data_IF_226666355080
#
_entry.id   IF_226666355080
#
_cell.length_a   1.000
_cell.length_b   1.000
_cell.length_c   1.000
_cell.angle_alpha   90.00
_cell.angle_beta   90.00
_cell.angle_gamma   90.00
#
_symmetry.space_group_name_H-M   'P 1'
#
loop_
_entity.id
_entity.type
_entity.pdbx_description
1 polymer ?
#
# COMPACT_ATOMS: atom_id res chain seq x y z
N UNK A 1 33.09 -13.09 -5.71
CA UNK A 1 32.16 -13.23 -4.56
C UNK A 1 30.71 -12.73 -4.49
N UNK A 2 29.82 -13.57 -5.02
CA UNK A 2 28.27 -13.83 -4.89
C UNK A 2 27.65 -12.95 -3.79
N UNK A 3 26.76 -11.91 -4.44
CA UNK A 3 26.01 -10.90 -3.71
C UNK A 3 24.71 -11.86 -4.07
N UNK A 4 24.27 -12.31 -3.09
CA UNK A 4 22.91 -13.39 -2.96
C UNK A 4 21.90 -11.87 -3.45
N UNK A 5 21.20 -12.68 -4.62
CA UNK A 5 19.99 -11.98 -4.12
C UNK A 5 18.57 -12.75 -3.81
N UNK A 6 17.48 -12.19 -2.82
CA UNK A 6 16.48 -12.69 -2.33
C UNK A 6 15.03 -13.27 -3.10
N UNK A 7 14.95 -14.35 -3.29
CA UNK A 7 14.00 -15.35 -4.14
C UNK A 7 12.46 -15.17 -3.46
N UNK A 8 11.44 -14.93 -4.28
CA UNK A 8 10.06 -15.87 -3.80
C UNK A 8 9.57 -16.27 -4.59
N UNK A 9 8.57 -17.57 -4.06
CA UNK A 9 8.17 -18.46 -5.30
C UNK A 9 9.27 -18.94 -6.34
N UNK A 10 10.40 -18.86 -6.11
CA UNK A 10 11.13 -19.43 -7.24
C UNK A 10 11.46 -18.33 -8.59
N UNK A 11 10.96 -17.49 -8.65
CA UNK A 11 11.24 -16.49 -9.80
C UNK A 11 11.93 -15.27 -9.14
N UNK A 12 12.68 -14.90 -9.97
CA UNK A 12 13.75 -13.63 -9.61
C UNK A 12 12.38 -12.60 -9.84
N UNK A 13 12.44 -11.87 -8.86
CA UNK A 13 11.78 -11.03 -9.38
C UNK A 13 12.81 -9.86 -9.88
N UNK A 14 12.65 -9.44 -11.01
CA UNK A 14 12.93 -8.13 -12.08
C UNK A 14 13.81 -7.01 -11.00
N UNK A 15 14.63 -6.89 -11.14
CA UNK A 15 15.43 -5.74 -10.24
C UNK A 15 14.80 -4.30 -10.76
N UNK A 16 14.49 -3.43 -10.13
CA UNK A 16 14.06 -2.39 -10.68
C UNK A 16 14.95 -1.69 -11.73
N UNK A 17 14.78 -1.97 -13.01
CA UNK A 17 16.12 -1.54 -13.77
C UNK A 17 16.10 0.04 -13.77
N UNK A 18 17.51 0.17 -13.29
CA UNK A 18 18.09 1.81 -13.29
C UNK A 18 18.50 2.07 -14.50
N UNK A 19 18.02 1.42 -16.12
CA UNK A 19 18.35 1.78 -17.37
C UNK A 19 17.53 2.54 -17.81
N UNK A 20 16.19 2.56 -17.33
CA UNK A 20 15.25 3.52 -18.23
C UNK A 20 15.25 4.66 -17.91
N UNK A 21 16.33 5.50 -17.18
CA UNK A 21 16.13 7.00 -16.58
C UNK A 21 17.42 7.38 -16.46
N UNK A 22 18.78 6.56 -16.65
CA UNK A 22 19.84 6.98 -16.78
C UNK A 22 20.31 7.35 -18.10
N UNK A 23 19.62 7.24 -18.82
CA UNK A 23 19.31 7.91 -20.65
C UNK A 23 18.62 9.09 -20.40
N UNK A 24 18.19 9.11 -19.99
CA UNK A 24 17.17 10.74 -19.40
C UNK A 24 17.92 11.43 -19.37
N UNK A 25 18.66 11.80 -18.18
CA UNK A 25 19.38 12.39 -17.35
C UNK A 25 20.97 12.58 -17.92
N UNK A 26 21.49 12.04 -19.22
CA UNK A 26 22.84 12.35 -19.56
C UNK A 26 22.29 12.92 -20.82
N UNK A 27 21.18 12.58 -21.53
CA UNK A 27 20.96 13.17 -22.89
C UNK A 27 20.74 14.84 -22.99
N UNK A 28 20.32 15.34 -21.27
CA UNK A 28 19.93 16.71 -21.68
C UNK A 28 21.35 17.46 -20.99
N UNK A 29 21.92 16.61 -20.67
CA UNK A 29 23.48 17.35 -19.85
C UNK A 29 24.51 17.34 -20.87
N UNK A 30 24.88 16.79 -21.98
CA UNK A 30 25.79 17.01 -22.98
C UNK A 30 27.40 16.76 -22.32
N UNK A 31 27.52 15.21 -21.71
CA UNK A 31 29.06 14.97 -20.77
C UNK A 31 29.30 14.27 -21.77
N UNK A 32 30.83 13.65 -21.57
CA UNK A 32 31.38 12.92 -22.75
C UNK A 32 31.52 11.47 -21.96
N UNK A 33 31.58 10.19 -22.84
CA UNK A 33 30.87 9.34 -22.60
C UNK A 33 32.00 8.11 -22.22
N UNK A 34 33.42 8.16 -21.94
CA UNK A 34 34.61 7.19 -21.68
C UNK A 34 34.40 7.08 -20.64
N UNK A 35 34.15 5.52 -19.87
CA UNK A 35 35.16 4.77 -19.60
C UNK A 35 34.41 3.35 -18.70
N UNK A 36 34.29 2.50 -19.80
CA UNK A 36 34.61 0.92 -19.35
C UNK A 36 33.31 0.12 -19.65
N UNK A 37 33.44 -0.92 -20.31
CA UNK A 37 31.98 -1.80 -20.56
C UNK A 37 31.91 -2.93 -19.78
N UNK A 38 30.65 -3.18 -19.49
CA UNK A 38 30.48 -4.78 -18.50
C UNK A 38 30.04 -5.44 -19.45
N UNK A 39 31.14 -5.40 -20.74
CA UNK A 39 30.29 -7.08 -21.79
C UNK A 39 31.66 -8.20 -21.49
N UNK A 40 32.78 -8.05 -20.54
CA UNK A 40 33.25 -8.72 -20.48
C UNK A 40 33.37 -9.93 -18.82
N UNK A 41 32.10 -9.73 -18.17
CA UNK A 41 31.65 -10.59 -17.35
C UNK A 41 31.23 -11.29 -17.45
N UNK A 42 30.16 -11.57 -18.92
CA UNK A 42 29.36 -12.98 -18.85
C UNK A 42 29.88 -13.87 -19.84
N UNK A 43 31.02 -14.49 -19.91
CA UNK A 43 32.15 -15.18 -20.35
C UNK A 43 32.56 -15.73 -19.54
N UNK A 44 32.46 -16.32 -18.53
CA UNK A 44 33.35 -17.33 -17.64
C UNK A 44 31.86 -18.41 -16.98
N UNK A 45 30.64 -17.95 -16.99
CA UNK A 45 29.96 -19.60 -15.77
C UNK A 45 28.89 -20.13 -17.19
N UNK A 46 29.47 -20.13 -18.57
CA UNK A 46 28.72 -20.93 -19.58
C UNK A 46 29.44 -22.07 -20.23
N UNK A 47 29.92 -22.70 -19.19
CA UNK A 47 30.80 -24.53 -19.65
C UNK A 47 30.67 -25.24 -18.48
N UNK A 48 29.61 -26.20 -18.49
CA UNK A 48 29.81 -27.79 -18.54
C UNK A 48 28.48 -28.40 -18.41
N UNK A 49 28.22 -29.11 -19.53
CA UNK A 49 27.24 -29.79 -19.72
C UNK A 49 25.91 -30.47 -18.95
N UNK A 50 24.47 -30.35 -19.37
CA UNK A 50 23.69 -31.51 -18.39
C UNK A 50 23.81 -32.45 -18.34
N UNK A 51 22.96 -33.35 -17.29
CA UNK A 51 22.90 -35.01 -17.43
C UNK A 51 21.91 -35.41 -16.41
N UNK A 52 20.95 -35.88 -16.88
CA UNK A 52 19.83 -36.83 -16.79
C UNK A 52 19.27 -36.53 -14.79
N UNK A 53 19.91 -36.20 -14.01
CA UNK A 53 19.13 -35.75 -12.76
C UNK A 53 18.17 -34.94 -12.17
N UNK A 54 18.30 -33.41 -13.03
CA UNK A 54 17.64 -32.56 -13.77
C UNK A 54 16.22 -32.67 -13.84
N UNK A 55 16.22 -33.65 -14.93
CA UNK A 55 14.99 -34.52 -15.23
C UNK A 55 14.32 -35.52 -14.00
N UNK A 56 14.95 -36.32 -13.12
CA UNK A 56 14.58 -37.34 -12.41
C UNK A 56 13.81 -35.98 -10.91
N UNK A 57 14.52 -35.15 -10.64
CA UNK A 57 14.17 -34.11 -9.86
C UNK A 57 13.06 -33.76 -10.23
N UNK A 58 12.39 -33.50 -11.16
CA UNK A 58 11.42 -32.36 -11.82
C UNK A 58 10.11 -33.57 -11.96
N UNK A 59 10.48 -34.56 -12.07
CA UNK A 59 9.12 -35.23 -12.30
C UNK A 59 9.09 -35.84 -10.95
N UNK A 60 9.75 -36.16 -9.72
CA UNK A 60 9.08 -36.67 -8.36
C UNK A 60 8.53 -35.46 -7.78
N UNK A 61 8.61 -34.25 -8.05
CA UNK A 61 8.19 -32.82 -7.12
C UNK A 61 7.08 -32.59 -7.68
N UNK A 62 6.64 -33.18 -8.99
CA UNK A 62 5.47 -33.18 -9.44
C UNK A 62 3.95 -33.88 -8.96
N UNK A 63 4.83 -34.93 -8.86
CA UNK A 63 3.63 -35.92 -8.62
C UNK A 63 3.37 -35.78 -6.85
N UNK A 64 4.43 -35.43 -6.44
CA UNK A 64 4.02 -35.35 -4.70
C UNK A 64 3.31 -34.21 -4.50
N UNK A 65 3.42 -32.75 -5.24
CA UNK A 65 2.57 -31.95 -5.00
C UNK A 65 0.61 -32.38 -5.70
N UNK A 66 0.61 -33.45 -6.55
CA UNK A 66 -0.72 -33.55 -7.15
C UNK A 66 -1.27 -34.32 -6.06
N UNK A 67 -0.65 -35.05 -5.04
CA UNK A 67 -1.23 -35.58 -3.91
C UNK A 67 -1.87 -35.36 -2.63
N UNK A 68 -0.61 -34.04 -2.21
CA UNK A 68 -1.26 -32.99 -1.95
C UNK A 68 -2.31 -32.06 -1.23
N UNK A 69 -2.77 -31.82 -2.77
CA UNK A 69 -3.81 -31.09 -3.16
C UNK A 69 -5.08 -31.80 -2.88
N UNK A 70 -5.22 -33.21 -3.38
CA UNK A 70 -6.07 -33.77 -3.72
C UNK A 70 -6.80 -34.41 -2.02
N UNK A 71 -5.60 -34.22 -1.61
CA UNK A 71 -6.09 -34.91 0.27
C UNK A 71 -6.92 -33.19 0.62
N UNK A 72 -6.13 -32.22 0.86
CA UNK A 72 -6.29 -30.98 1.36
C UNK A 72 -7.77 -30.74 1.01
N UNK A 73 -8.35 -30.98 -0.19
CA UNK A 73 -9.66 -30.15 -1.10
C UNK A 73 -10.50 -31.30 -0.09
N UNK A 74 -10.50 -32.90 0.09
CA UNK A 74 -11.56 -33.36 0.66
C UNK A 74 -11.89 -33.34 2.02
N UNK A 75 -11.16 -32.66 2.60
CA UNK A 75 -11.14 -32.57 4.37
C UNK A 75 -11.69 -31.05 5.07
N UNK A 76 -11.94 -30.06 3.45
CA UNK A 76 -12.43 -28.88 3.72
C UNK A 76 -13.70 -29.00 3.72
N UNK A 77 -14.30 -29.26 2.58
CA UNK A 77 -15.56 -29.43 2.25
C UNK A 77 -16.62 -30.18 3.00
N UNK A 78 -15.94 -31.23 3.49
CA UNK A 78 -17.31 -32.28 4.89
C UNK A 78 -17.46 -31.41 6.28
N UNK A 79 -16.26 -30.07 6.35
CA UNK A 79 -16.54 -29.71 8.13
C UNK A 79 -17.76 -28.40 7.93
N UNK A 80 -17.52 -27.88 6.60
CA UNK A 80 -18.05 -26.36 6.31
C UNK A 80 -19.46 -26.41 6.38
N UNK A 81 -20.22 -27.59 5.50
CA UNK A 81 -21.26 -27.62 5.30
C UNK A 81 -22.39 -27.66 7.04
N UNK A 82 -22.12 -28.50 7.64
CA UNK A 82 -22.64 -28.36 9.07
C UNK A 82 -22.44 -27.80 10.02
N UNK A 83 -21.52 -26.59 9.82
CA UNK A 83 -21.58 -25.36 10.61
C UNK A 83 -22.11 -24.50 10.20
N UNK A 84 -22.23 -24.14 8.94
CA UNK A 84 -23.24 -22.83 8.00
C UNK A 84 -24.86 -22.80 8.67
N UNK A 85 -25.23 -24.45 8.42
CA UNK A 85 -26.48 -24.73 8.32
C UNK A 85 -26.96 -24.26 10.17
N UNK A 86 -26.36 -24.20 11.13
CA UNK A 86 -26.09 -24.19 12.60
C UNK A 86 -26.78 -22.92 12.72
N UNK A 87 -25.96 -21.52 12.43
CA UNK A 87 -25.63 -20.67 12.30
C UNK A 87 -27.09 -19.56 12.00
N UNK A 88 -27.24 -19.96 10.62
CA UNK A 88 -28.56 -19.42 9.71
C UNK A 88 -29.96 -19.93 11.00
N UNK A 89 -30.03 -20.84 11.08
CA UNK A 89 -31.30 -21.08 11.88
C UNK A 89 -31.30 -20.34 13.30
N UNK A 90 -30.01 -20.11 14.07
CA UNK A 90 -30.20 -18.94 15.24
C UNK A 90 -30.38 -17.73 15.00
N UNK A 91 -29.73 -17.38 14.08
CA UNK A 91 -29.74 -16.19 13.37
C UNK A 91 -31.27 -15.00 12.99
N UNK A 92 -32.13 -16.84 12.28
CA UNK A 92 -33.04 -16.43 11.82
C UNK A 92 -34.39 -16.00 13.40
N UNK A 93 -33.97 -17.18 14.31
CA UNK A 93 -34.91 -16.66 15.07
C UNK A 93 -34.68 -16.13 16.28
N UNK A 94 -33.87 -15.27 16.53
CA UNK A 94 -33.42 -14.20 17.41
C UNK A 94 -33.98 -12.89 16.70
N UNK A 95 -34.03 -13.00 15.33
CA UNK A 95 -34.74 -11.66 14.78
C UNK A 95 -35.70 -11.60 14.91
N UNK A 96 -36.89 -12.74 14.35
CA UNK A 96 -38.18 -12.84 14.77
C UNK A 96 -38.88 -12.64 15.35
N UNK A 97 -38.17 -13.04 16.94
CA UNK A 97 -38.32 -12.81 18.02
C UNK A 97 -38.38 -11.20 18.44
N UNK A 98 -37.33 -10.35 18.11
CA UNK A 98 -37.18 -8.91 18.24
C UNK A 98 -38.13 -8.02 17.35
N UNK A 99 -38.32 -8.24 16.50
CA UNK A 99 -39.97 -7.69 15.39
C UNK A 99 -40.89 -7.98 16.04
N UNK A 100 -40.99 -8.96 17.26
CA UNK A 100 -42.55 -9.39 17.83
C UNK A 100 -42.35 -8.46 18.89
N UNK A 101 -41.83 -8.28 19.54
CA UNK A 101 -41.51 -7.12 20.86
C UNK A 101 -41.39 -5.58 20.31
N UNK A 102 -41.09 -5.06 19.22
CA UNK A 102 -41.28 -3.71 18.91
C UNK A 102 -42.67 -3.56 18.53
N UNK A 103 -43.57 -4.32 18.14
CA UNK A 103 -44.83 -4.58 17.53
C UNK A 103 -46.15 -3.85 19.00
N UNK A 104 -45.51 -4.07 20.09
CA UNK A 104 -46.62 -4.57 21.29
C UNK A 104 -45.97 -2.87 22.19
N UNK A 105 -44.94 -2.76 21.85
CA UNK A 105 -44.67 -1.02 22.51
C UNK A 105 -45.33 0.55 22.16
N UNK A 106 -46.33 0.79 22.50
CA UNK A 106 -46.83 2.35 21.66
C UNK A 106 -45.90 3.29 22.04
N UNK A 107 -45.02 3.72 20.76
CA UNK A 107 -43.75 4.59 21.50
C UNK A 107 -44.79 6.12 21.23
N UNK A 108 -45.07 6.38 22.48
CA UNK A 108 -45.42 7.86 22.64
C UNK A 108 -44.53 9.21 22.19
N UNK A 109 -44.48 9.61 20.88
CA UNK A 109 -43.89 10.31 20.57
C UNK A 109 -44.24 11.62 20.91
N UNK A 110 -44.11 12.69 22.34
CA UNK A 110 -44.22 13.94 22.66
C UNK A 110 -43.77 14.56 21.27
N UNK A 111 -44.07 15.78 20.81
CA UNK A 111 -43.48 16.69 20.11
C UNK A 111 -43.12 17.64 21.08
N UNK A 112 -41.53 17.86 20.69
CA UNK A 112 -41.06 18.99 21.81
C UNK A 112 -40.99 20.31 20.88
N UNK A 113 -42.35 21.76 21.28
CA UNK A 113 -42.43 22.39 20.24
C UNK A 113 -41.31 23.35 20.93
N UNK A 114 -40.31 23.40 20.06
CA UNK A 114 -38.93 24.61 20.16
C UNK A 114 -38.79 25.27 18.52
N UNK A 115 -40.29 26.48 19.37
CA UNK A 115 -40.26 27.42 18.15
C UNK A 115 -39.39 28.30 18.54
N UNK A 116 -38.36 28.31 17.55
CA UNK A 116 -37.00 29.15 17.49
C UNK A 116 -37.37 29.66 16.02
N UNK A 117 -37.41 30.10 15.27
CA UNK A 117 -38.17 30.29 14.05
C UNK A 117 -36.84 31.65 14.09
N UNK A 118 -35.55 31.29 13.07
CA UNK A 118 -34.61 32.66 12.38
C UNK A 118 -35.14 32.45 10.61
N UNK A 119 -35.46 33.51 10.87
CA UNK A 119 -35.75 33.94 9.35
C UNK A 119 -34.54 34.68 8.87
N UNK A 120 -33.63 33.62 8.65
CA UNK A 120 -32.28 33.93 7.78
C UNK A 120 -32.42 34.11 6.52
N UNK A 121 -32.91 35.48 5.55
CA UNK A 121 -32.85 35.57 4.14
C UNK A 121 -31.27 35.53 4.31
N UNK A 122 -29.92 34.38 3.76
CA UNK A 122 -29.05 34.82 3.28
C UNK A 122 -29.03 33.73 2.27
N UNK A 123 -28.76 33.94 0.85
CA UNK A 123 -28.31 32.82 -0.49
C UNK A 123 -27.48 31.59 0.38
N UNK A 124 -27.65 30.50 1.02
CA UNK A 124 -26.85 30.18 1.56
C UNK A 124 -25.44 29.83 0.84
N UNK A 125 -24.46 30.43 1.24
CA UNK A 125 -23.24 30.05 1.51
C UNK A 125 -22.85 28.80 1.13
N UNK A 126 -22.85 27.65 0.54
CA UNK A 126 -22.55 26.43 -0.14
C UNK A 126 -21.57 26.44 1.12
N UNK A 127 -21.86 25.54 2.08
CA UNK A 127 -21.06 25.21 3.18
C UNK A 127 -19.94 23.95 2.29
N UNK A 128 -20.33 23.27 0.89
CA UNK A 128 -19.40 22.83 0.50
C UNK A 128 -18.34 23.92 -0.31
N UNK A 129 -19.16 24.97 -0.66
CA UNK A 129 -17.63 25.89 -1.30
C UNK A 129 -16.72 26.54 -0.75
N UNK A 130 -17.32 26.70 1.06
CA UNK A 130 -16.27 27.12 2.26
C UNK A 130 -15.03 25.86 2.88
N UNK A 131 -15.95 24.83 2.49
CA UNK A 131 -14.89 23.46 2.90
C UNK A 131 -14.06 23.62 1.81
N UNK A 132 -14.67 23.55 0.80
CA UNK A 132 -13.27 23.29 -1.11
C UNK A 132 -12.41 24.79 -0.45
N UNK A 133 -13.10 25.67 -0.40
CA UNK A 133 -11.87 27.03 -0.29
C UNK A 133 -11.24 26.78 1.19
N UNK A 134 -11.46 26.02 2.39
CA UNK A 134 -10.35 26.22 3.41
C UNK A 134 -9.73 24.63 3.49
N UNK A 135 -9.91 23.70 2.37
CA UNK A 135 -9.43 22.66 2.27
C UNK A 135 -8.68 23.40 0.71
N UNK A 136 -8.28 24.59 0.73
CA UNK A 136 -7.49 25.29 0.18
C UNK A 136 -6.11 24.11 -0.15
N UNK A 137 -5.78 23.52 -1.48
CA UNK A 137 -4.66 23.37 -2.39
C UNK A 137 -3.54 23.46 -1.92
N UNK A 138 -3.45 22.31 -0.89
CA UNK A 138 -2.08 22.23 -0.08
C UNK A 138 -1.19 21.41 -0.92
N UNK A 139 0.07 22.21 -1.30
CA UNK A 139 0.89 22.06 -2.44
C UNK A 139 1.67 20.49 -2.19
N UNK A 140 1.57 20.09 -0.70
CA UNK A 140 2.28 19.11 -0.51
C UNK A 140 1.15 17.74 -0.93
N UNK A 141 0.13 17.80 -0.92
CA UNK A 141 -1.09 16.99 -1.49
C UNK A 141 -1.42 16.81 -2.10
N UNK A 142 -1.31 18.25 -3.35
CA UNK A 142 -0.88 17.91 -4.38
C UNK A 142 0.00 17.22 -5.27
N UNK A 143 1.27 17.37 -4.75
CA UNK A 143 2.51 16.77 -5.26
C UNK A 143 2.12 15.57 -5.23
N UNK A 144 1.75 14.89 -4.20
CA UNK A 144 1.55 13.17 -3.60
C UNK A 144 0.71 13.09 -4.72
N UNK A 145 -0.79 13.93 -5.21
CA UNK A 145 -1.60 13.28 -5.70
C UNK A 145 -0.71 12.96 -7.44
N UNK A 146 -0.33 14.15 -7.90
CA UNK A 146 0.30 14.13 -9.03
C UNK A 146 1.34 13.10 -9.42
N UNK A 147 2.39 13.07 -8.58
CA UNK A 147 3.12 11.67 -8.39
C UNK A 147 2.40 10.24 -8.41
N UNK A 148 0.87 9.88 -7.54
CA UNK A 148 0.63 8.62 -7.61
C UNK A 148 -0.20 8.74 -9.28
N UNK A 149 -0.46 9.86 -9.68
CA UNK A 149 -1.32 9.75 -10.90
C UNK A 149 -0.14 9.25 -12.36
N UNK A 150 0.64 9.98 -12.33
CA UNK A 150 1.86 10.38 -12.92
C UNK A 150 2.14 8.20 -12.65
N UNK A 151 2.42 7.65 -11.81
CA UNK A 151 2.75 6.71 -11.51
C UNK A 151 1.52 5.59 -11.67
N UNK A 152 0.44 5.93 -11.88
CA UNK A 152 -0.55 5.05 -11.76
C UNK A 152 -0.92 4.09 -10.72
N UNK A 153 -0.93 4.69 -9.26
CA UNK A 153 -1.07 4.39 -8.05
C UNK A 153 -2.48 3.74 -7.62
N UNK A 154 -2.92 2.64 -7.20
CA UNK A 154 -4.37 2.54 -6.66
C UNK A 154 -4.90 3.56 -5.59
N UNK A 155 -3.56 4.72 -5.25
CA UNK A 155 -3.57 5.52 -3.98
C UNK A 155 -4.08 7.10 -4.53
N UNK A 156 -4.07 7.20 -5.90
CA UNK A 156 -4.56 8.06 -6.55
C UNK A 156 -5.05 8.99 -5.50
N UNK A 157 -5.31 10.43 -5.68
CA UNK A 157 -6.57 11.20 -5.19
C UNK A 157 -6.16 11.04 -3.60
N UNK A 158 -5.46 10.53 -3.18
CA UNK A 158 -5.66 10.61 -1.44
C UNK A 158 -4.65 11.26 -0.77
N UNK A 159 -3.77 12.01 -1.33
CA UNK A 159 -2.96 13.23 -1.32
C UNK A 159 -3.38 13.72 -0.10
N UNK A 160 -4.41 14.37 0.52
CA UNK A 160 -5.25 15.26 1.60
C UNK A 160 -5.13 14.06 2.83
N UNK A 161 -5.14 13.11 2.47
CA UNK A 161 -5.65 12.13 3.44
C UNK A 161 -3.69 11.53 4.27
N UNK A 162 -2.77 11.52 3.34
CA UNK A 162 -1.65 11.58 3.70
C UNK A 162 -0.86 12.06 4.50
N UNK A 163 -1.43 14.30 4.06
CA UNK A 163 -0.70 14.89 4.40
C UNK A 163 -1.10 15.43 6.13
N UNK A 164 -2.98 15.13 5.77
CA UNK A 164 -3.68 15.13 7.41
C UNK A 164 -3.16 14.20 8.45
N UNK A 165 -2.79 13.10 7.62
CA UNK A 165 -2.33 12.48 9.01
C UNK A 165 -0.95 12.39 9.48
N UNK A 166 -0.01 12.64 8.32
CA UNK A 166 1.12 13.19 8.25
C UNK A 166 1.31 14.40 9.55
N UNK A 167 0.23 15.24 9.40
CA UNK A 167 0.64 16.11 10.19
C UNK A 167 -0.23 16.35 11.81
N UNK A 168 -0.95 15.45 11.96
CA UNK A 168 -2.18 14.58 13.00
C UNK A 168 -0.49 14.11 13.85
N UNK A 169 0.42 13.23 13.38
CA UNK A 169 1.35 12.10 13.75
C UNK A 169 2.30 12.90 14.27
N UNK A 170 2.63 14.11 13.75
CA UNK A 170 4.10 15.30 13.25
C UNK A 170 5.56 14.06 12.83
N UNK A 171 4.94 14.09 11.85
CA UNK A 171 6.18 12.62 10.76
C UNK A 171 5.73 13.90 9.08
N UNK A 172 7.11 13.80 8.24
CA UNK A 172 7.11 14.09 7.28
C UNK A 172 6.00 13.46 6.45
N UNK A 173 5.24 14.64 5.67
CA UNK A 173 4.12 14.17 4.87
C UNK A 173 4.63 13.36 3.92
N UNK A 174 5.17 13.34 3.22
CA UNK A 174 5.75 12.34 2.15
C UNK A 174 6.34 10.92 2.64
N UNK A 175 6.69 10.65 3.75
CA UNK A 175 7.17 9.18 4.20
C UNK A 175 6.28 8.38 3.89
N UNK A 176 4.95 8.25 4.21
CA UNK A 176 4.06 7.06 4.73
C UNK A 176 3.77 6.72 2.93
N UNK A 177 3.67 8.06 1.76
CA UNK A 177 3.59 7.53 0.56
C UNK A 177 5.00 7.37 -0.16
N UNK A 178 6.44 7.84 0.18
CA UNK A 178 7.38 6.88 -0.18
C UNK A 178 7.67 5.41 0.02
N UNK A 179 7.03 5.23 1.50
CA UNK A 179 6.97 3.20 2.01
C UNK A 179 6.01 2.79 1.40
N UNK A 180 4.44 3.16 1.02
CA UNK A 180 4.08 2.71 -0.19
C UNK A 180 4.85 2.50 -1.73
N UNK A 181 5.70 3.29 -2.24
CA UNK A 181 6.02 2.76 -3.44
C UNK A 181 7.08 1.42 -2.98
N UNK A 182 8.15 1.90 -1.89
CA UNK A 182 9.04 1.17 -1.06
C UNK A 182 8.66 -1.03 -1.16
N UNK A 183 7.20 -0.44 -0.75
CA UNK A 183 6.93 -2.02 -0.41
C UNK A 183 5.80 -2.47 -1.12
N UNK A 184 5.29 -1.67 -1.82
CA UNK A 184 4.05 -2.28 -3.00
C UNK A 184 3.78 -1.75 -4.49
N UNK A 185 5.27 -1.05 -4.47
CA UNK A 185 4.81 0.02 -5.71
C UNK A 185 3.29 0.85 -5.57
N UNK A 186 3.41 1.59 -4.72
CA UNK A 186 2.47 2.20 -4.29
C UNK A 186 1.27 1.50 -4.55
N UNK A 187 0.93 0.16 -4.01
CA UNK A 187 -0.82 -0.13 -3.56
C UNK A 187 -0.76 -1.04 -5.13
N UNK A 188 -0.18 -0.92 -5.78
CA UNK A 188 -0.18 -2.03 -7.12
C UNK A 188 -0.09 -3.36 -6.66
N UNK A 189 0.97 -3.82 -6.04
CA UNK A 189 1.52 -4.93 -5.20
C UNK A 189 1.07 -5.50 -3.91
N UNK A 190 0.16 -5.35 -3.69
CA UNK A 190 -0.78 -5.47 -1.95
C UNK A 190 -0.98 -6.99 -1.63
N UNK A 191 -0.85 -7.43 -0.82
CA UNK A 191 -1.07 -9.36 -0.50
C UNK A 191 -2.98 -9.34 -0.59
N UNK A 192 -3.59 -10.35 -1.54
CA UNK A 192 -4.49 -10.34 -0.75
C UNK A 192 -5.14 -11.82 0.34
N UNK A 193 -6.15 -11.24 0.79
CA UNK A 193 -6.31 -11.90 1.94
C UNK A 193 -7.82 -12.66 1.99
N UNK A 194 -7.51 -14.16 1.48
CA UNK A 194 -8.99 -14.78 1.41
C UNK A 194 -9.86 -14.35 -0.01
N UNK A 195 -8.87 -13.83 -1.56
CA UNK A 195 -9.01 -13.31 -2.15
C UNK A 195 -9.32 -12.18 -2.67
N UNK A 196 -9.61 -11.41 -1.29
CA UNK A 196 -10.29 -9.79 -1.51
C UNK A 196 -8.65 -9.41 -1.23
N UNK A 197 -8.83 -7.89 -1.59
CA UNK A 197 -7.56 -6.64 -1.36
C UNK A 197 -7.55 -6.29 0.01
N UNK A 198 -6.24 -6.49 0.73
CA UNK A 198 -6.12 -6.06 1.94
C UNK A 198 -5.73 -4.52 2.39
N UNK A 199 -6.01 -4.18 1.15
CA UNK A 199 -5.51 -2.43 1.03
C UNK A 199 -4.08 -2.18 1.92
N UNK A 200 -2.97 -2.93 2.23
CA UNK A 200 -2.29 -3.05 3.01
C UNK A 200 -0.65 -2.57 2.06
N UNK A 201 -0.69 -1.03 1.19
CA UNK A 201 0.43 -0.53 0.53
C UNK A 201 1.84 -1.14 1.05
N UNK A 202 1.99 -0.80 2.81
CA UNK A 202 3.08 -0.80 3.07
C UNK A 202 3.74 -1.97 4.13
N UNK A 203 3.26 -3.18 3.52
CA UNK A 203 3.71 -4.46 4.48
C UNK A 203 3.40 -4.41 6.08
N UNK A 204 2.37 -3.48 6.63
CA UNK A 204 2.17 -3.49 7.94
C UNK A 204 1.76 -4.91 8.23
N UNK A 205 2.49 -4.73 9.43
CA UNK A 205 1.98 -6.02 10.26
C UNK A 205 1.69 -7.48 9.54
N UNK A 206 2.78 -7.69 8.76
CA UNK A 206 2.86 -9.14 7.64
C UNK A 206 3.73 -9.57 8.23
N UNK A 207 3.48 -10.95 9.07
CA UNK A 207 4.50 -12.15 8.94
C UNK A 207 4.12 -13.67 8.78
N UNK A 208 5.43 -14.53 7.90
CA UNK A 208 4.78 -15.83 7.38
C UNK A 208 3.41 -15.70 6.74
N UNK A 209 3.01 -16.37 7.10
CA UNK A 209 1.46 -16.85 6.37
C UNK A 209 0.47 -15.59 6.93
N UNK A 210 0.73 -14.71 7.81
CA UNK A 210 -0.66 -13.27 8.38
C UNK A 210 -0.73 -12.59 7.37
N UNK A 211 -1.27 -11.88 6.64
CA UNK A 211 -1.79 -10.46 6.24
C UNK A 211 -2.43 -10.13 6.90
N UNK A 212 -1.84 -8.60 8.00
CA UNK A 212 -2.85 -7.59 8.08
C UNK A 212 -3.62 -6.92 6.67
N UNK A 213 -5.03 -7.05 6.99
CA UNK A 213 -5.85 -6.36 6.17
C UNK A 213 -6.36 -4.70 7.04
N UNK A 214 -6.97 -3.73 5.95
CA UNK A 214 -7.35 -2.78 6.46
C UNK A 214 -9.16 -2.58 5.72
N UNK A 215 -9.30 -1.80 6.54
CA UNK A 215 -11.17 -1.81 5.94
C UNK A 215 -11.04 -0.88 4.14
N UNK A 216 -9.98 -0.01 4.08
CA UNK A 216 -9.35 0.54 3.37
C UNK A 216 -8.54 1.52 3.16
N UNK A 217 -7.36 1.55 1.82
CA UNK A 217 -6.49 2.76 1.89
C UNK A 217 -6.16 3.47 3.14
N UNK A 218 -7.24 4.46 3.15
CA UNK A 218 -7.31 5.38 4.23
C UNK A 218 -6.72 5.38 5.58
N UNK A 219 -7.63 3.92 5.77
CA UNK A 219 -7.15 3.48 7.28
C UNK A 219 -6.06 2.87 7.53
N UNK A 220 -4.95 2.58 6.47
CA UNK A 220 -3.60 1.85 6.39
C UNK A 220 -2.85 3.28 6.40
N UNK A 221 -3.10 4.48 5.79
CA UNK A 221 -2.34 5.65 6.18
C UNK A 221 -2.65 5.79 7.45
N UNK A 222 -3.50 5.84 8.21
CA UNK A 222 -3.95 5.90 9.52
C UNK A 222 -3.34 5.10 10.33
N UNK A 223 -3.20 4.20 10.18
CA UNK A 223 -2.39 3.04 11.10
C UNK A 223 -0.83 3.34 10.91
N UNK A 224 -0.33 3.45 9.37
CA UNK A 224 1.00 3.21 9.48
C UNK A 224 1.50 4.68 9.86
N UNK A 225 0.86 5.54 9.48
CA UNK A 225 1.56 7.39 10.27
C UNK A 225 1.12 7.62 11.88
N UNK A 226 0.33 6.71 12.28
CA UNK A 226 0.42 6.38 13.96
C UNK A 226 1.22 5.99 14.52
N UNK A 227 1.44 4.62 13.79
CA UNK A 227 2.81 4.00 14.16
C UNK A 227 4.20 4.51 14.07
N UNK A 228 4.62 5.07 12.78
CA UNK A 228 5.55 5.67 12.77
C UNK A 228 6.08 7.15 13.32
N UNK A 229 4.99 7.72 13.80
CA UNK A 229 4.89 8.90 14.47
C UNK A 229 5.20 8.79 16.16
N UNK A 230 4.49 7.88 17.09
CA UNK A 230 5.24 7.10 18.25
C UNK A 230 6.00 6.39 18.32
N UNK A 231 6.80 5.51 17.45
CA UNK A 231 7.63 4.42 17.45
C UNK A 231 8.96 5.33 16.98
N UNK A 232 9.40 6.36 16.01
CA UNK A 232 9.91 6.80 15.31
C UNK A 232 10.41 8.16 16.16
N UNK A 233 9.15 9.00 15.46
CA UNK A 233 9.76 10.43 15.31
C UNK A 233 9.32 11.18 16.12
N UNK A 234 8.47 11.15 17.16
CA UNK A 234 8.64 11.05 18.88
C UNK A 234 9.60 10.98 19.71
N UNK A 235 10.54 10.12 19.36
CA UNK A 235 11.69 9.61 19.92
C UNK A 235 12.92 10.21 19.26
N UNK A 236 13.11 11.44 18.08
CA UNK A 236 13.89 11.95 17.57
C UNK A 236 14.49 10.91 16.72
N UNK A 237 13.44 9.94 16.22
CA UNK A 237 14.34 8.98 15.10
C UNK A 237 13.70 9.38 13.77
N UNK A 238 14.35 10.43 13.36
CA UNK A 238 14.13 10.83 11.82
C UNK A 238 14.64 9.75 10.49
N UNK A 239 15.85 9.26 10.76
CA UNK A 239 16.85 8.56 9.63
C UNK A 239 16.16 7.75 9.47
N UNK A 240 16.06 7.69 7.91
CA UNK A 240 15.19 6.39 7.37
C UNK A 240 15.66 5.36 7.91
N UNK A 241 16.89 5.35 7.44
CA UNK A 241 17.57 3.56 7.58
C UNK A 241 17.97 3.26 9.45
N UNK A 242 17.37 4.35 10.50
CA UNK A 242 17.47 3.71 11.70
C UNK A 242 16.25 3.23 12.21
N UNK A 243 15.20 3.83 11.22
CA UNK A 243 13.82 3.31 11.23
C UNK A 243 13.37 1.56 10.18
N UNK A 244 14.48 1.41 9.29
CA UNK A 244 14.75 0.46 8.31
C UNK A 244 14.82 -0.78 9.20
N UNK A 245 16.02 -0.52 10.36
CA UNK A 245 16.16 -1.38 11.16
C UNK A 245 15.14 -2.17 12.41
N UNK A 246 14.16 -1.37 12.58
CA UNK A 246 13.21 -2.00 12.87
C UNK A 246 11.72 -1.86 12.45
N UNK A 247 11.84 -1.26 11.32
CA UNK A 247 10.42 -1.74 10.38
C UNK A 247 10.27 -2.91 9.14
N UNK A 248 12.03 -2.99 8.66
CA UNK A 248 12.42 -4.05 7.87
C UNK A 248 13.51 -4.35 8.24
N UNK A 249 13.70 -5.38 9.60
CA UNK A 249 15.30 -5.35 10.21
C UNK A 249 15.97 -6.26 9.43
N UNK A 250 15.40 -7.71 8.07
CA UNK A 250 16.51 -8.33 7.02
C UNK A 250 16.81 -7.37 6.34
N UNK A 251 16.39 -6.15 6.40
CA UNK A 251 16.43 -5.33 4.54
C UNK A 251 18.37 -4.64 5.15
N UNK A 252 18.99 -4.74 4.10
CA UNK A 252 20.51 -4.50 4.63
C UNK A 252 20.73 -3.13 3.68
N UNK A 253 19.85 -1.75 3.90
CA UNK A 253 19.75 -0.75 3.54
C UNK A 253 19.46 -0.27 1.93
N UNK A 254 18.51 -1.59 1.24
CA UNK A 254 18.00 -0.97 0.23
C UNK A 254 16.64 -0.26 0.35
N UNK A 255 15.92 -0.30 1.74
CA UNK A 255 14.92 -0.59 1.72
C UNK A 255 14.44 1.46 2.38
N UNK A 256 15.21 1.76 3.14
CA UNK A 256 15.84 3.43 3.20
C UNK A 256 16.60 4.02 2.10
N UNK A 257 17.22 3.89 1.25
CA UNK A 257 17.23 4.17 0.25
C UNK A 257 16.26 4.30 -0.81
N UNK A 258 15.22 2.86 -1.19
CA UNK A 258 14.12 3.27 -1.86
C UNK A 258 13.56 4.24 -1.23
N UNK A 259 12.66 3.92 0.09
CA UNK A 259 11.73 5.17 0.87
C UNK A 259 12.57 6.76 0.79
N UNK A 260 13.69 6.98 0.77
CA UNK A 260 14.62 8.55 0.24
C UNK A 260 14.41 9.04 -1.22
N UNK A 261 14.74 7.71 -2.05
CA UNK A 261 14.62 8.00 -3.57
C UNK A 261 12.89 8.42 -3.82
N UNK A 262 11.49 7.81 -3.16
CA UNK A 262 10.30 8.35 -3.29
C UNK A 262 10.14 9.42 -2.82
N UNK A 263 11.06 9.57 -1.91
CA UNK A 263 10.72 10.56 -1.31
C UNK A 263 11.33 11.98 -1.75
N UNK A 264 11.94 12.13 -2.54
CA UNK A 264 13.18 13.15 -3.36
C UNK A 264 11.88 13.51 -4.39
N UNK A 265 11.66 12.27 -4.76
CA UNK A 265 10.67 12.46 -6.15
C UNK A 265 9.60 13.20 -5.70
N UNK A 266 8.70 12.82 -4.88
CA UNK A 266 7.37 13.55 -4.25
C UNK A 266 7.70 14.90 -3.63
N UNK A 267 8.71 15.50 -2.98
CA UNK A 267 9.08 16.55 -2.73
C UNK A 267 9.53 17.44 -3.94
N UNK A 268 10.11 17.14 -4.55
CA UNK A 268 10.90 17.83 -5.79
C UNK A 268 9.79 17.84 -7.07
N UNK A 269 8.67 16.85 -7.00
CA UNK A 269 7.52 17.04 -7.88
C UNK A 269 7.76 18.83 -8.74
N UNK A 270 7.48 18.78 -9.88
CA UNK A 270 7.08 20.02 -10.46
C UNK A 270 5.83 20.08 -11.40
N UNK A 271 4.31 20.22 -11.16
CA UNK A 271 3.77 20.01 -12.76
C UNK A 271 4.41 20.96 -13.95
N UNK A 272 3.78 19.84 -15.21
CA UNK A 272 4.46 20.75 -16.20
C UNK A 272 4.03 21.91 -16.39
N UNK A 273 2.76 22.28 -15.95
CA UNK A 273 2.30 23.77 -15.80
C UNK A 273 3.21 24.84 -14.75
N UNK A 274 3.65 24.07 -14.24
CA UNK A 274 4.42 25.21 -13.22
C UNK A 274 5.94 25.64 -13.88
N UNK A 275 6.00 24.40 -14.54
CA UNK A 275 7.57 24.91 -15.04
C UNK A 275 7.25 25.76 -16.32
N UNK A 276 6.09 25.84 -17.04
CA UNK A 276 6.04 26.99 -17.85
C UNK A 276 5.45 28.23 -17.48
N UNK A 277 4.73 28.26 -16.55
CA UNK A 277 4.39 29.81 -16.03
C UNK A 277 5.74 30.14 -15.64
N UNK A 278 7.06 29.61 -14.85
CA UNK A 278 8.18 29.87 -14.32
C UNK A 278 9.13 30.17 -15.44
N UNK A 279 9.12 29.69 -16.87
CA UNK A 279 9.31 30.33 -17.50
C UNK A 279 9.36 31.68 -18.58
N UNK A 280 8.21 32.48 -17.94
CA UNK A 280 7.78 33.58 -18.56
C UNK A 280 8.23 34.70 -17.57
#
# INVERSE_FOLDING_TARGET
MEQKYFRKNGKCLKSFDRRFDYDFFYKRNNLPEEIFSLADINKACCVTKPTLIYTICANLGNRINAILESTYFETKQKTSSKLAFAWISASTTAFALLVSFTLIIPFKVTPERTAKQYSFTSRPLEMEAVLNDVYSKDSRSQRINEVFKYYKCPLEGMGEVFVHEADKNDIPWWIVASIAFQESSCGKNTPKAEGQESYNAWGWAVYGSNVQTFDNWARGVESVSKYLGQKFFSKGISETCEIMKVYTPPSNGSWCRGVNYFGDIIQNYKSPESVASATR
#
